data_IF_525832456528
#
_entry.id   IF_525832456528
#
_cell.length_a   1.000
_cell.length_b   1.000
_cell.length_c   1.000
_cell.angle_alpha   90.00
_cell.angle_beta   90.00
_cell.angle_gamma   90.00
#
_symmetry.space_group_name_H-M   'P 1'
#
loop_
_entity.id
_entity.type
_entity.pdbx_description
1 polymer ?
#
# COMPACT_ATOMS: atom_id res chain seq x y z
N UNK A 1 6.63 24.05 5.57
CA UNK A 1 7.69 23.32 6.47
C UNK A 1 7.87 22.19 5.92
N UNK A 2 9.44 21.67 5.81
CA UNK A 2 9.02 20.48 5.35
C UNK A 2 9.23 19.40 5.89
N UNK A 3 8.22 18.43 5.71
CA UNK A 3 8.46 17.07 6.61
C UNK A 3 9.03 15.88 5.70
N UNK A 4 9.76 14.97 6.06
CA UNK A 4 10.47 13.70 5.51
C UNK A 4 9.80 12.69 5.96
N UNK A 5 9.19 12.00 4.86
CA UNK A 5 8.38 10.46 5.30
C UNK A 5 9.12 9.54 4.55
N UNK A 6 9.78 7.95 5.41
CA UNK A 6 10.28 7.39 5.07
C UNK A 6 9.53 6.08 4.87
N UNK A 7 9.43 5.36 3.90
CA UNK A 7 8.24 4.02 3.83
C UNK A 7 9.74 2.85 3.76
N UNK A 8 9.63 1.55 4.56
CA UNK A 8 10.32 0.61 4.62
C UNK A 8 9.43 -0.57 4.89
N UNK A 9 9.37 -1.55 3.39
CA UNK A 9 8.62 -2.73 3.43
C UNK A 9 9.47 -4.02 2.81
N UNK A 10 9.12 -5.29 2.72
CA UNK A 10 9.98 -6.20 2.30
C UNK A 10 9.35 -7.06 1.67
N UNK A 11 9.90 -7.43 0.43
CA UNK A 11 9.37 -8.26 -0.30
C UNK A 11 9.98 -9.98 -0.31
N UNK A 12 8.56 -10.84 -0.19
CA UNK A 12 8.57 -11.80 0.06
C UNK A 12 7.81 -12.79 -0.73
N UNK A 13 8.70 -14.03 -1.21
CA UNK A 13 7.20 -14.88 -1.66
C UNK A 13 6.71 -15.78 -0.26
N UNK A 14 5.49 -15.96 -0.67
CA UNK A 14 5.00 -16.43 0.20
C UNK A 14 4.54 -18.04 0.32
N UNK A 15 4.97 -18.80 0.96
CA UNK A 15 4.64 -20.25 1.07
C UNK A 15 2.76 -20.06 1.68
N UNK A 16 2.26 -21.48 1.01
CA UNK A 16 0.95 -21.49 1.66
C UNK A 16 1.32 -22.24 3.01
N UNK A 17 0.45 -21.67 4.43
CA UNK A 17 0.98 -21.55 5.42
C UNK A 17 1.72 -21.12 5.70
N UNK A 18 2.24 -19.98 5.27
CA UNK A 18 4.24 -19.90 5.56
C UNK A 18 4.41 -18.58 6.73
N UNK A 19 5.10 -17.88 7.29
CA UNK A 19 4.97 -16.95 8.27
C UNK A 19 5.14 -15.75 7.12
N UNK A 20 4.52 -14.52 8.26
CA UNK A 20 3.70 -13.54 7.20
C UNK A 20 4.75 -12.66 7.60
N UNK A 21 4.83 -11.79 6.32
CA UNK A 21 5.89 -10.85 5.85
C UNK A 21 5.99 -9.87 7.13
N UNK A 22 7.30 -9.45 7.56
CA UNK A 22 7.66 -8.07 8.21
C UNK A 22 6.65 -7.08 7.98
N UNK A 23 6.39 -6.15 9.10
CA UNK A 23 4.90 -4.94 8.81
C UNK A 23 6.29 -3.98 8.01
N UNK A 24 5.33 -2.95 7.63
CA UNK A 24 5.77 -1.88 6.83
C UNK A 24 6.00 -1.12 7.91
N UNK A 25 7.14 -0.52 7.86
CA UNK A 25 7.85 0.57 8.84
C UNK A 25 7.67 1.89 8.23
N UNK A 26 7.01 3.26 9.10
CA UNK A 26 6.98 4.29 8.54
C UNK A 26 7.62 4.97 9.09
N UNK A 27 8.80 5.88 9.03
CA UNK A 27 9.07 6.91 10.04
C UNK A 27 8.73 8.71 9.14
N UNK A 28 8.46 9.50 10.28
CA UNK A 28 8.41 10.99 9.78
C UNK A 28 8.75 12.11 10.51
N UNK A 29 9.66 12.55 10.17
CA UNK A 29 11.00 13.39 10.81
C UNK A 29 11.88 12.19 11.29
N UNK A 30 12.53 11.19 11.15
CA UNK A 30 13.14 10.20 11.50
C UNK A 30 12.35 9.62 12.92
N UNK A 31 11.12 10.10 13.06
CA UNK A 31 10.15 9.38 13.81
C UNK A 31 9.42 8.11 13.66
N UNK A 32 9.36 6.84 14.07
CA UNK A 32 8.75 6.09 13.88
C UNK A 32 7.54 5.98 14.22
N UNK A 33 6.48 5.61 13.25
CA UNK A 33 5.11 5.60 12.96
C UNK A 33 4.62 4.50 13.48
N UNK A 34 4.14 4.33 15.16
CA UNK A 34 3.40 3.05 15.48
C UNK A 34 2.39 2.41 14.47
N UNK A 35 2.21 1.04 14.32
CA UNK A 35 1.17 0.68 13.83
C UNK A 35 0.06 0.38 14.39
N UNK A 36 -1.14 0.13 14.39
CA UNK A 36 -2.08 -0.30 14.82
C UNK A 36 -2.84 -1.64 14.53
N UNK A 37 -3.51 -2.57 14.87
CA UNK A 37 -4.20 -4.03 14.58
C UNK A 37 -3.10 -4.60 14.00
N UNK A 38 -2.86 -6.05 15.09
CA UNK A 38 -1.48 -6.87 14.79
C UNK A 38 -2.33 -8.21 14.71
N UNK A 39 -2.75 -8.55 12.93
CA UNK A 39 -2.75 -10.51 12.83
C UNK A 39 -1.43 -10.13 11.86
N UNK A 40 -0.52 -11.06 12.22
CA UNK A 40 0.90 -11.25 10.83
C UNK A 40 0.09 -12.19 9.90
N UNK A 41 -0.59 -12.09 8.89
CA UNK A 41 -0.77 -12.83 7.86
C UNK A 41 -0.10 -12.62 6.73
N UNK A 42 -0.22 -13.31 5.89
CA UNK A 42 -0.11 -13.99 4.27
C UNK A 42 0.55 -12.59 3.74
N UNK A 43 -0.99 -11.39 3.14
CA UNK A 43 -0.38 -10.64 2.55
C UNK A 43 -1.24 -8.74 3.02
N UNK A 44 -0.52 -8.19 3.46
CA UNK A 44 -0.98 -6.69 4.12
C UNK A 44 -0.67 -5.52 3.14
N UNK A 45 -1.49 -4.50 3.65
CA UNK A 45 -1.17 -3.48 3.51
C UNK A 45 -1.11 -1.99 4.79
N UNK A 46 -0.26 -1.38 4.59
CA UNK A 46 -0.31 -0.24 5.48
C UNK A 46 -1.17 0.94 4.79
N UNK A 47 -1.68 1.44 5.07
CA UNK A 47 -2.73 2.86 5.27
C UNK A 47 -2.42 3.52 6.13
N UNK A 48 -2.63 4.93 5.94
CA UNK A 48 -2.47 5.85 7.06
C UNK A 48 -2.98 7.05 5.95
N UNK A 49 -4.08 8.01 6.49
CA UNK A 49 -4.87 9.23 6.20
C UNK A 49 -4.66 10.42 6.89
N UNK A 50 -4.44 11.30 6.61
CA UNK A 50 -4.24 11.92 7.08
C UNK A 50 -4.66 12.96 7.07
N UNK A 51 -4.62 13.89 8.49
CA UNK A 51 -5.58 15.16 8.32
C UNK A 51 -4.97 15.96 7.39
N UNK A 52 -5.49 17.08 5.91
CA UNK A 52 -5.16 17.38 5.09
C UNK A 52 -5.19 18.88 6.09
N UNK A 53 -6.15 19.84 7.32
CA UNK A 53 -5.54 20.38 7.53
C UNK A 53 -4.71 20.45 8.96
N UNK A 54 -3.74 19.50 9.08
CA UNK A 54 -3.08 19.29 10.07
C UNK A 54 -1.59 18.74 9.71
N UNK A 55 -0.28 19.45 9.76
CA UNK A 55 0.94 18.83 9.29
C UNK A 55 1.24 17.02 9.64
N UNK A 56 1.82 16.44 8.82
CA UNK A 56 1.84 15.35 9.45
C UNK A 56 3.11 14.47 10.00
N UNK A 57 3.24 15.18 10.36
CA UNK A 57 4.86 14.90 11.50
C UNK A 57 4.06 14.79 12.96
N UNK A 58 2.68 14.89 13.03
CA UNK A 58 1.94 14.44 14.61
C UNK A 58 0.95 13.47 14.48
N UNK A 59 1.34 11.77 14.57
CA UNK A 59 1.01 10.58 14.19
C UNK A 59 -0.34 10.56 15.18
N UNK A 60 -1.04 11.54 16.41
CA UNK A 60 -2.17 11.84 16.78
C UNK A 60 -3.21 12.61 16.04
N UNK A 61 -2.46 13.50 15.40
CA UNK A 61 -3.62 14.02 13.92
C UNK A 61 -4.07 12.91 12.65
N UNK A 62 -3.65 12.17 12.54
CA UNK A 62 -4.17 10.72 11.91
C UNK A 62 -5.54 10.72 11.62
N UNK A 63 -6.15 10.85 11.07
CA UNK A 63 -7.46 10.29 10.48
C UNK A 63 -7.25 8.53 10.60
N UNK A 64 -6.53 7.88 10.26
CA UNK A 64 -6.08 6.44 10.10
C UNK A 64 -5.04 6.10 10.19
N UNK A 65 -4.68 5.22 10.82
CA UNK A 65 -3.47 4.76 10.98
C UNK A 65 -3.27 3.24 11.32
N UNK A 66 -3.42 2.26 10.23
CA UNK A 66 -3.61 0.76 10.68
C UNK A 66 -2.29 -0.03 9.36
N UNK A 67 -1.92 -0.98 9.96
CA UNK A 67 -1.37 -2.05 9.25
C UNK A 67 -2.66 -3.08 9.01
N UNK A 68 -3.48 -3.45 7.78
CA UNK A 68 -4.44 -4.60 7.06
C UNK A 68 -4.60 -5.46 6.53
N UNK A 69 -4.71 -6.66 6.68
CA UNK A 69 -4.46 -8.03 6.38
C UNK A 69 -6.38 -8.05 5.74
N UNK A 70 -6.00 -8.62 5.21
CA UNK A 70 -7.41 -10.21 5.02
C UNK A 70 -7.00 -11.43 4.44
N UNK A 71 -7.06 -12.46 5.25
CA UNK A 71 -6.39 -13.45 5.01
C UNK A 71 -7.37 -14.65 4.91
N UNK A 72 -8.83 -14.37 5.96
CA UNK A 72 -9.27 -15.91 6.33
C UNK A 72 -10.10 -16.13 5.26
N UNK A 73 -10.31 -15.07 4.17
CA UNK A 73 -11.02 -15.60 3.10
C UNK A 73 -10.28 -16.59 1.89
N UNK A 74 -9.11 -16.16 1.52
CA UNK A 74 -7.73 -16.49 0.56
C UNK A 74 -7.43 -18.03 1.01
N UNK A 75 -6.83 -18.07 1.98
CA UNK A 75 -6.29 -19.34 2.66
C UNK A 75 -7.13 -20.73 3.19
N UNK A 76 -9.06 -20.16 3.35
CA UNK A 76 -9.95 -20.64 3.49
C UNK A 76 -10.71 -21.80 2.06
N UNK A 77 -10.43 -20.50 0.98
CA UNK A 77 -11.04 -20.91 -0.25
C UNK A 77 -10.24 -21.02 -1.54
N UNK A 78 -8.76 -20.84 -1.87
CA UNK A 78 -7.82 -20.79 -2.19
C UNK A 78 -7.35 -20.00 -3.44
N UNK A 79 -8.71 -18.48 -2.97
CA UNK A 79 -9.40 -17.89 -3.99
C UNK A 79 -8.13 -16.44 -3.95
N UNK A 80 -7.05 -16.18 -4.33
CA UNK A 80 -6.31 -15.33 -3.67
C UNK A 80 -6.71 -14.13 -4.64
N UNK A 81 -7.28 -13.78 -5.79
CA UNK A 81 -7.76 -12.99 -6.62
C UNK A 81 -8.91 -12.32 -5.79
N UNK A 82 -10.03 -12.73 -4.95
CA UNK A 82 -11.06 -12.13 -4.77
C UNK A 82 -10.48 -11.67 -3.08
N UNK A 83 -9.27 -12.23 -2.35
CA UNK A 83 -8.62 -11.38 -1.16
C UNK A 83 -7.83 -10.30 -1.58
N UNK A 84 -7.38 -10.23 -2.93
CA UNK A 84 -6.56 -8.87 -3.41
C UNK A 84 -7.59 -7.86 -3.71
N UNK A 85 -8.67 -8.48 -4.08
CA UNK A 85 -10.12 -7.16 -4.43
C UNK A 85 -10.49 -7.01 -3.25
N UNK A 86 -10.73 -7.83 -2.53
CA UNK A 86 -11.03 -7.14 -1.44
C UNK A 86 -10.39 -6.47 0.04
N UNK A 87 -8.89 -6.74 -0.37
CA UNK A 87 -8.29 -5.33 0.25
C UNK A 87 -8.26 -4.12 -0.50
N UNK A 88 -8.17 -4.29 -1.62
CA UNK A 88 -8.24 -2.96 -2.59
C UNK A 88 -9.17 -2.18 -2.14
N UNK A 89 -10.91 -2.93 -2.48
CA UNK A 89 -11.98 -2.18 -1.88
C UNK A 89 -11.70 -1.59 -0.34
N UNK A 90 -11.66 -2.97 0.40
CA UNK A 90 -11.30 -2.40 1.96
C UNK A 90 -10.46 -0.70 2.06
N UNK A 91 -9.17 -0.85 0.95
CA UNK A 91 -8.59 0.21 1.71
C UNK A 91 -9.31 1.41 0.96
N UNK A 92 -10.10 1.53 -0.50
CA UNK A 92 -10.82 2.42 -0.71
C UNK A 92 -11.71 2.84 0.26
N UNK A 93 -12.84 2.12 0.48
CA UNK A 93 -13.53 2.24 1.52
C UNK A 93 -13.42 2.84 2.66
N UNK A 94 -11.95 2.43 3.03
CA UNK A 94 -11.41 3.27 4.43
C UNK A 94 -10.85 4.78 3.92
N UNK A 95 -10.40 4.92 3.07
CA UNK A 95 -9.86 6.49 2.31
C UNK A 95 -11.03 7.21 2.14
N UNK A 96 -12.18 6.70 1.73
CA UNK A 96 -13.64 7.40 1.50
C UNK A 96 -14.52 7.69 2.45
N UNK A 97 -13.99 6.80 3.75
CA UNK A 97 -14.82 6.93 5.06
C UNK A 97 -14.15 7.86 6.11
N UNK A 98 -12.90 8.47 6.02
CA UNK A 98 -12.28 8.80 6.82
C UNK A 98 -11.65 10.41 6.48
N UNK A 99 -12.31 10.66 4.81
CA UNK A 99 -11.87 11.77 4.24
C UNK A 99 -12.73 12.29 3.45
N UNK A 100 -12.84 13.21 2.91
CA UNK A 100 -13.82 13.83 1.90
C UNK A 100 -12.94 13.77 0.31
N UNK A 101 -13.04 12.84 -0.32
CA UNK A 101 -12.36 12.82 -2.16
C UNK A 101 -11.98 14.18 -2.50
N UNK A 102 -12.51 15.02 -2.37
CA UNK A 102 -11.98 16.83 -2.47
C UNK A 102 -10.68 16.80 -1.97
N UNK A 103 -10.25 16.57 -0.49
CA UNK A 103 -9.47 16.85 0.77
C UNK A 103 -8.87 15.56 0.96
N UNK A 104 -8.43 14.44 -0.07
CA UNK A 104 -7.39 13.37 0.27
C UNK A 104 -6.34 13.61 0.53
N UNK A 105 -5.69 13.02 1.77
CA UNK A 105 -4.19 13.05 1.64
C UNK A 105 -3.97 11.82 2.16
N UNK A 106 -3.12 10.91 1.85
CA UNK A 106 -3.20 9.45 2.39
C UNK A 106 -1.47 8.88 1.94
N UNK A 107 -1.02 7.86 2.44
CA UNK A 107 0.02 6.89 2.42
C UNK A 107 -1.10 5.22 2.37
N UNK A 108 -0.54 4.94 1.08
CA UNK A 108 -0.62 3.49 0.40
C UNK A 108 0.62 3.04 0.74
N UNK A 109 0.99 2.13 1.43
CA UNK A 109 1.87 0.74 0.67
C UNK A 109 1.70 -0.64 1.45
N UNK A 110 1.93 -1.52 -0.15
CA UNK A 110 1.96 -2.82 0.27
C UNK A 110 3.03 -3.72 0.66
N UNK A 111 2.71 -4.83 1.49
CA UNK A 111 3.84 -5.77 1.64
C UNK A 111 3.17 -7.26 1.41
N UNK A 112 3.86 -7.78 0.48
CA UNK A 112 3.46 -9.65 0.61
C UNK A 112 2.20 -9.28 -0.77
N UNK A 113 2.15 -8.30 -1.68
CA UNK A 113 1.33 -8.33 -3.05
C UNK A 113 2.17 -9.23 -3.93
N UNK A 114 1.64 -9.51 -5.13
CA UNK A 114 1.73 -10.14 -6.26
C UNK A 114 1.74 -9.37 -7.21
N UNK A 115 2.62 -9.28 -8.41
CA UNK A 115 2.91 -8.31 -9.58
C UNK A 115 1.67 -8.56 -10.45
N UNK A 116 1.33 -10.01 -10.59
CA UNK A 116 -0.07 -10.38 -10.82
C UNK A 116 -1.35 -9.70 -10.65
N UNK A 117 -1.16 -9.29 -9.10
CA UNK A 117 -2.17 -8.71 -8.58
C UNK A 117 -3.04 -7.62 -8.49
N UNK A 118 -2.99 -6.72 -9.76
CA UNK A 118 -2.79 -5.29 -9.77
C UNK A 118 -3.85 -5.03 -9.02
N UNK A 119 -4.34 -3.32 -9.04
CA UNK A 119 -5.32 -2.92 -8.23
C UNK A 119 -6.43 -2.89 -9.37
N UNK A 120 -8.06 -2.86 -8.88
CA UNK A 120 -9.13 -2.86 -9.43
C UNK A 120 -9.37 -1.59 -10.18
N UNK A 121 -10.11 -1.35 -11.27
CA UNK A 121 -10.41 -0.45 -12.36
C UNK A 121 -10.62 1.29 -11.01
N UNK A 122 -11.43 1.05 -10.13
CA UNK A 122 -11.81 2.02 -9.15
C UNK A 122 -10.49 2.83 -8.40
N UNK A 123 -10.19 1.89 -7.84
CA UNK A 123 -8.89 1.85 -6.93
C UNK A 123 -7.98 3.05 -7.91
N UNK A 124 -7.51 2.00 -9.23
CA UNK A 124 -6.69 2.65 -10.25
C UNK A 124 -7.38 4.28 -10.17
N UNK A 125 -8.26 4.42 -10.81
CA UNK A 125 -8.82 5.71 -10.84
C UNK A 125 -8.16 6.74 -9.42
N UNK A 126 -8.79 6.19 -8.09
CA UNK A 126 -9.12 6.94 -7.29
C UNK A 126 -7.13 7.82 -7.07
N UNK A 127 -6.27 6.58 -7.20
CA UNK A 127 -4.77 6.42 -7.38
C UNK A 127 -4.52 7.75 -8.26
N UNK A 128 -4.70 7.69 -9.07
CA UNK A 128 -4.75 8.93 -10.76
C UNK A 128 -5.14 10.16 -9.81
N UNK A 129 -6.43 10.36 -9.59
CA UNK A 129 -6.65 11.11 -9.11
C UNK A 129 -6.18 11.93 -7.90
N UNK A 130 -5.62 11.34 -7.02
CA UNK A 130 -4.37 11.81 -6.10
C UNK A 130 -2.54 11.91 -6.59
N UNK A 131 -2.43 11.96 -7.87
CA UNK A 131 -1.61 11.94 -8.26
C UNK A 131 -0.19 11.13 -9.14
N UNK A 132 -1.06 9.51 -8.88
CA UNK A 132 0.22 8.86 -9.48
C UNK A 132 0.53 8.37 -11.09
N UNK A 133 0.75 7.66 -11.24
CA UNK A 133 1.97 7.87 -12.77
C UNK A 133 2.27 6.36 -13.05
N UNK A 134 3.68 7.00 -13.31
CA UNK A 134 4.48 6.05 -14.02
C UNK A 134 4.51 4.34 -13.81
N UNK A 135 4.89 4.50 -12.10
CA UNK A 135 5.07 3.09 -11.39
C UNK A 135 3.43 2.68 -11.48
N UNK A 136 2.86 3.21 -10.93
CA UNK A 136 1.35 2.45 -10.97
C UNK A 136 1.26 2.28 -12.28
N UNK A 137 1.10 3.01 -13.78
CA UNK A 137 1.00 2.18 -15.16
C UNK A 137 2.18 0.94 -15.33
N UNK A 138 3.63 1.04 -15.06
CA UNK A 138 4.59 -0.13 -15.01
C UNK A 138 4.02 -1.36 -13.93
N UNK A 139 3.12 -1.11 -13.15
CA UNK A 139 2.62 -2.09 -12.40
C UNK A 139 1.40 -3.14 -13.21
N UNK A 140 0.46 -2.32 -13.57
CA UNK A 140 -0.72 -2.36 -14.37
C UNK A 140 -0.41 -3.34 -15.41
N UNK A 141 0.70 -2.64 -16.34
CA UNK A 141 1.72 -3.34 -17.64
C UNK A 141 2.04 -5.14 -17.12
N UNK A 142 1.86 -5.02 -15.88
CA UNK A 142 2.94 -6.77 -15.70
C UNK A 142 1.94 -7.60 -15.26
N UNK A 143 0.27 -7.26 -15.75
CA UNK A 143 -0.42 -8.65 -15.70
C UNK A 143 0.22 -9.77 -16.64
N UNK A 144 0.37 -10.93 -16.30
CA UNK A 144 0.31 -12.23 -16.74
C UNK A 144 -1.10 -13.08 -16.40
N UNK A 145 -1.19 -14.09 -17.56
CA UNK A 145 -2.52 -15.04 -17.07
C UNK A 145 -2.30 -15.66 -15.69
N UNK A 146 -3.29 -16.13 -14.96
CA UNK A 146 -3.06 -17.21 -14.04
C UNK A 146 -2.60 -18.20 -14.52
N UNK A 147 -1.17 -18.95 -14.17
CA UNK A 147 -1.07 -20.53 -14.00
C UNK A 147 -1.49 -20.96 -12.26
N UNK A 148 -1.92 -22.18 -12.23
CA UNK A 148 -2.34 -22.43 -10.82
C UNK A 148 -1.09 -22.97 -10.17
N UNK A 149 -0.98 -22.14 -9.13
CA UNK A 149 0.30 -21.78 -8.30
C UNK A 149 0.22 -22.27 -6.57
N UNK A 150 1.12 -23.44 -6.78
CA UNK A 150 1.50 -23.76 -4.90
C UNK A 150 2.09 -22.58 -4.04
N UNK A 151 2.27 -21.62 -4.01
CA UNK A 151 2.69 -20.20 -3.13
C UNK A 151 1.21 -19.29 -3.18
N UNK A 152 1.17 -18.18 -2.38
CA UNK A 152 0.27 -17.08 -2.04
C UNK A 152 0.70 -15.63 -2.88
N UNK A 153 2.23 -15.64 -2.79
CA UNK A 153 3.02 -15.00 -3.67
C UNK A 153 4.12 -15.15 -4.58
N UNK A 154 3.61 -15.18 -5.62
CA UNK A 154 4.32 -15.65 -7.23
C UNK A 154 5.79 -14.97 -7.10
N UNK A 155 5.26 -13.46 -7.19
CA UNK A 155 6.38 -12.78 -7.79
C UNK A 155 6.14 -11.64 -6.97
N UNK A 156 6.70 -11.45 -6.31
CA UNK A 156 6.53 -10.13 -4.93
C UNK A 156 6.99 -9.02 -5.62
N UNK A 157 5.58 -8.04 -5.11
CA UNK A 157 5.62 -6.57 -5.79
C UNK A 157 5.66 -5.92 -4.64
N UNK A 158 5.97 -4.50 -4.74
CA UNK A 158 5.88 -3.56 -3.54
C UNK A 158 5.08 -2.60 -4.56
N UNK A 159 4.66 -2.13 -3.78
CA UNK A 159 4.34 -0.40 -4.15
C UNK A 159 3.44 0.18 -3.01
N UNK A 160 4.54 1.85 -3.01
CA UNK A 160 4.30 2.44 -2.21
C UNK A 160 4.31 4.14 -2.87
N UNK A 161 3.28 4.33 -1.89
CA UNK A 161 2.42 5.79 -2.77
C UNK A 161 2.00 6.65 -1.87
N UNK A 162 2.41 7.53 -1.54
CA UNK A 162 1.57 8.85 -1.04
C UNK A 162 1.25 10.08 -2.20
N UNK A 163 -0.20 10.24 -1.60
CA UNK A 163 -0.80 11.33 -2.74
C UNK A 163 -1.50 12.17 -2.37
N UNK A 164 -2.31 13.03 -2.55
CA UNK A 164 -3.57 14.03 -2.27
C UNK A 164 -4.00 14.17 -3.41
N UNK A 165 -5.17 14.64 -3.14
CA UNK A 165 -6.42 15.09 -4.25
C UNK A 165 -6.25 16.39 -4.54
N UNK A 166 -6.16 16.89 -6.06
CA UNK A 166 -6.11 17.90 -6.69
C UNK A 166 -4.24 17.58 -7.33
N UNK A 167 -4.01 16.71 -6.71
CA UNK A 167 -2.34 16.32 -7.84
C UNK A 167 -2.51 16.18 -9.13
N UNK A 168 -1.87 16.64 -10.24
CA UNK A 168 -2.12 16.08 -11.40
C UNK A 168 -1.32 14.82 -11.45
N UNK A 169 -2.61 13.96 -12.11
CA UNK A 169 -1.97 12.55 -12.63
C UNK A 169 -0.03 12.34 -12.75
N UNK A 170 0.75 11.84 -12.46
CA UNK A 170 2.27 11.79 -12.71
C UNK A 170 2.86 12.35 -11.80
N UNK A 171 2.09 13.07 -11.00
CA UNK A 171 3.04 14.18 -9.87
C UNK A 171 2.74 13.90 -8.45
N UNK A 172 3.02 12.33 -8.02
CA UNK A 172 2.81 12.01 -7.17
C UNK A 172 3.84 12.90 -5.57
N UNK A 173 3.46 12.85 -4.67
CA UNK A 173 4.21 13.28 -3.20
C UNK A 173 5.33 12.25 -3.52
N UNK A 174 4.88 10.86 -3.12
CA UNK A 174 5.88 9.86 -3.39
C UNK A 174 5.20 8.44 -4.36
N UNK A 175 5.79 7.98 -5.30
CA UNK A 175 5.56 6.81 -5.96
C UNK A 175 6.42 5.88 -6.23
N UNK A 176 6.56 4.98 -5.75
CA UNK A 176 7.58 3.92 -6.00
C UNK A 176 7.23 2.20 -6.18
N UNK A 177 7.20 1.61 -7.32
CA UNK A 177 6.87 0.71 -7.68
C UNK A 177 8.08 -0.35 -7.74
N UNK A 178 8.37 -1.75 -7.66
CA UNK A 178 9.01 -2.53 -7.37
C UNK A 178 8.40 -4.39 -7.73
N UNK A 179 9.35 -4.71 -8.89
CA UNK A 179 9.07 -6.13 -8.45
C UNK A 179 9.89 -7.01 -7.91
N UNK A 180 10.37 -7.19 -6.90
CA UNK A 180 11.22 -7.94 -5.96
C UNK A 180 11.73 -9.41 -6.07
N UNK A 181 13.07 -9.20 -6.05
CA UNK A 181 13.22 -10.82 -5.34
C UNK A 181 12.66 -11.54 -3.97
N UNK A 182 12.52 -12.51 -3.82
CA UNK A 182 11.90 -13.06 -2.18
C UNK A 182 13.14 -12.40 -1.35
N UNK A 183 12.91 -11.75 -0.05
CA UNK A 183 13.75 -11.33 0.59
C UNK A 183 14.68 -10.22 0.42
N UNK A 184 13.67 -9.29 -0.39
CA UNK A 184 14.43 -7.90 -0.69
C UNK A 184 13.98 -7.41 0.61
N UNK A 185 14.79 -5.99 0.64
CA UNK A 185 13.83 -5.31 1.83
C UNK A 185 14.31 -4.03 0.98
N UNK A 186 12.67 -3.06 0.44
CA UNK A 186 12.47 -1.87 -0.17
C UNK A 186 12.41 -0.61 0.64
N UNK A 187 12.61 0.22 0.49
CA UNK A 187 12.78 1.43 1.11
C UNK A 187 12.90 3.07 0.17
N UNK A 188 12.13 3.65 0.73
CA UNK A 188 12.21 5.28 0.18
C UNK A 188 11.75 6.06 0.92
N UNK A 189 11.98 7.30 0.39
CA UNK A 189 11.88 8.69 1.22
C UNK A 189 11.06 9.43 0.37
N UNK A 190 10.28 10.02 0.75
CA UNK A 190 10.08 11.42 0.33
C UNK A 190 10.30 12.96 1.24
N UNK A 191 10.30 14.29 0.83
CA UNK A 191 10.46 15.25 1.20
C UNK A 191 9.16 15.80 0.92
N UNK A 192 7.90 16.38 1.65
CA UNK A 192 6.55 17.00 1.05
C UNK A 192 7.00 18.15 2.23
N UNK A 193 6.33 19.44 1.20
CA UNK A 193 6.48 21.03 1.93
C UNK A 193 4.93 21.16 1.77
N UNK A 194 4.17 21.43 2.77
CA UNK A 194 2.70 21.45 3.39
C UNK A 194 2.94 23.25 3.89
#
# INVERSE_FOLDING_TARGET
MTTTISVTNNSMQIPMGGDAPPLVSVTINGQVVPAHGITLNATTFRLIVFNPNSPPNDPSTFLFNKQVNDVANGAATGNWTSTYRSLYDYAENLIYSYSDPSNLFFLFATNGFDKGMVPPPSFVQLLFSCGAGAQLQNWLAQLPGQTNQSLWVTSPANYIFIGSSGTPMGSPILEKYEVAASGGVFSTTAQCSF
#
